data_IF_185535728905
#
_entry.id   IF_185535728905
#
_cell.length_a   1.000
_cell.length_b   1.000
_cell.length_c   1.000
_cell.angle_alpha   90.00
_cell.angle_beta   90.00
_cell.angle_gamma   90.00
#
_symmetry.space_group_name_H-M   'P 1'
#
loop_
_entity.id
_entity.type
_entity.pdbx_description
1 polymer ?
#
# COMPACT_ATOMS: atom_id res chain seq x y z
N UNK A 1 10.03 12.43 -4.32
CA UNK A 1 8.12 11.97 -3.81
C UNK A 1 8.70 10.21 -4.23
N UNK A 2 8.26 9.62 -3.45
CA UNK A 2 8.11 8.45 -3.43
C UNK A 2 6.70 7.73 -3.38
N UNK A 3 6.41 6.75 -4.25
CA UNK A 3 4.52 6.24 -4.13
C UNK A 3 5.14 4.91 -3.76
N UNK A 4 3.81 4.59 -2.80
CA UNK A 4 3.68 2.82 -2.34
C UNK A 4 2.12 2.96 -2.79
N UNK A 5 2.02 1.54 -2.47
CA UNK A 5 0.47 0.94 -2.78
C UNK A 5 -0.01 -0.43 -2.20
N UNK A 6 -1.21 -0.72 -2.10
CA UNK A 6 -1.52 -2.12 -2.11
C UNK A 6 -2.78 -2.59 -2.40
N UNK A 7 -2.70 -3.22 -3.28
CA UNK A 7 -3.25 -4.24 -4.14
C UNK A 7 -3.72 -5.79 -3.41
N UNK A 8 -4.98 -5.28 -2.93
CA UNK A 8 -5.99 -6.61 -2.67
C UNK A 8 -7.18 -7.26 -3.11
N UNK A 9 -6.92 -7.88 -3.21
CA UNK A 9 -8.92 -8.70 -3.27
C UNK A 9 -9.46 -9.37 -2.07
N UNK A 10 -10.40 -9.03 -1.76
CA UNK A 10 -11.51 -9.59 -0.62
C UNK A 10 -11.32 -11.22 -0.62
N UNK A 11 -11.06 -12.04 -2.09
CA UNK A 11 -10.74 -13.04 -2.21
C UNK A 11 -9.23 -13.95 -1.50
N UNK A 12 -8.14 -12.58 -1.49
CA UNK A 12 -7.18 -12.86 -1.08
C UNK A 12 -6.81 -13.19 0.00
N UNK A 13 -8.15 -12.82 0.88
CA UNK A 13 -7.98 -12.92 2.73
C UNK A 13 -7.36 -14.03 3.06
N UNK A 14 -7.72 -15.19 2.28
CA UNK A 14 -7.79 -16.53 2.76
C UNK A 14 -8.57 -16.89 4.32
N UNK A 15 -8.14 -17.32 5.01
CA UNK A 15 -8.52 -18.00 6.20
C UNK A 15 -9.14 -16.57 6.88
N UNK A 16 -8.42 -15.27 7.09
CA UNK A 16 -8.34 -13.90 8.05
C UNK A 16 -10.05 -13.07 7.14
N UNK A 17 -10.38 -13.80 6.10
CA UNK A 17 -12.14 -13.60 5.31
C UNK A 17 -12.76 -14.44 6.52
N UNK A 18 -12.85 -15.44 6.75
CA UNK A 18 -13.40 -15.85 7.69
C UNK A 18 -13.50 -15.73 9.18
N UNK A 19 -12.68 -14.98 9.31
CA UNK A 19 -12.34 -13.66 11.15
C UNK A 19 -12.88 -12.65 11.04
N UNK A 20 -12.83 -12.38 10.05
CA UNK A 20 -13.07 -10.60 9.76
C UNK A 20 -14.79 -10.75 8.81
N UNK A 21 -15.10 -11.51 8.54
CA UNK A 21 -16.55 -11.72 7.79
C UNK A 21 -16.63 -10.78 6.47
N UNK A 22 -17.99 -10.24 6.30
CA UNK A 22 -18.25 -9.05 5.43
C UNK A 22 -17.59 -8.01 6.21
N UNK A 23 -17.38 -7.34 7.58
CA UNK A 23 -16.33 -6.61 7.80
C UNK A 23 -15.48 -5.25 6.96
N UNK A 24 -16.01 -4.44 6.64
CA UNK A 24 -15.46 -3.78 5.32
C UNK A 24 -14.15 -2.91 6.35
N UNK A 25 -14.09 -2.74 7.29
CA UNK A 25 -13.65 -1.88 8.23
C UNK A 25 -12.62 -2.55 8.66
N UNK A 26 -12.41 -4.15 9.25
CA UNK A 26 -11.21 -4.87 9.73
C UNK A 26 -10.80 -5.13 8.45
N UNK A 27 -10.67 -5.05 7.09
CA UNK A 27 -10.12 -5.11 5.82
C UNK A 27 -9.70 -4.04 5.30
N UNK A 28 -10.18 -2.83 5.86
CA UNK A 28 -9.46 -1.65 5.35
C UNK A 28 -8.20 -1.28 6.24
N UNK A 29 -7.79 -1.76 7.41
CA UNK A 29 -7.45 -1.41 8.82
C UNK A 29 -6.65 -2.16 8.33
N UNK A 30 -6.22 -3.54 7.61
CA UNK A 30 -5.72 -4.37 7.54
C UNK A 30 -4.71 -4.19 6.03
N UNK A 31 -5.42 -3.34 5.46
CA UNK A 31 -5.01 -2.97 4.12
C UNK A 31 -3.80 -1.42 4.69
N UNK A 32 -3.96 -0.48 5.41
CA UNK A 32 -3.35 0.63 5.86
C UNK A 32 -2.75 -0.36 6.46
N UNK A 33 -2.04 -1.52 7.56
CA UNK A 33 -1.37 -2.10 7.70
C UNK A 33 -0.14 -2.23 6.99
N UNK A 34 -0.85 -2.78 5.93
CA UNK A 34 0.80 -3.24 5.19
C UNK A 34 0.80 -2.42 4.22
N UNK A 35 0.35 -1.32 3.71
CA UNK A 35 0.51 0.08 3.37
C UNK A 35 1.74 0.76 4.24
N UNK A 36 1.33 0.96 5.30
CA UNK A 36 2.48 1.19 6.17
C UNK A 36 3.82 0.47 6.58
N UNK A 37 3.60 -0.41 6.80
CA UNK A 37 4.56 -1.56 6.46
C UNK A 37 6.37 -1.31 5.97
N UNK A 38 5.17 -0.86 4.46
CA UNK A 38 6.34 -0.40 3.52
C UNK A 38 6.59 1.15 3.58
N UNK A 39 5.78 2.08 4.32
CA UNK A 39 6.39 3.29 4.37
C UNK A 39 7.69 3.09 5.40
N UNK A 40 7.32 2.26 6.50
CA UNK A 40 8.28 1.94 7.68
C UNK A 40 9.46 1.16 7.81
N UNK A 41 9.28 0.46 6.66
CA UNK A 41 10.22 0.08 5.57
C UNK A 41 11.68 0.88 4.73
N UNK A 42 10.64 1.79 3.73
CA UNK A 42 11.43 3.02 3.26
C UNK A 42 11.90 3.97 4.21
N UNK A 43 11.48 4.45 5.66
CA UNK A 43 12.02 5.16 6.83
C UNK A 43 13.31 4.41 7.28
N UNK A 44 13.62 3.35 7.53
CA UNK A 44 14.35 2.42 7.68
C UNK A 44 15.43 2.73 6.84
N UNK A 45 15.38 2.17 5.56
CA UNK A 45 16.44 2.19 4.41
C UNK A 45 17.10 3.88 4.64
N UNK A 46 16.21 4.46 4.22
CA UNK A 46 16.60 6.37 4.25
C UNK A 46 16.78 6.42 5.81
N UNK A 47 16.86 6.18 6.57
CA UNK A 47 17.02 6.25 7.75
C UNK A 47 16.49 7.65 8.61
N UNK A 48 15.19 7.64 8.02
CA UNK A 48 14.44 8.74 8.50
C UNK A 48 14.19 8.43 9.94
N UNK A 49 14.66 9.34 10.98
CA UNK A 49 13.23 8.92 11.98
C UNK A 49 11.97 9.26 12.22
N UNK A 50 11.31 8.30 13.09
CA UNK A 50 9.96 8.45 12.81
C UNK A 50 9.53 9.81 13.06
N UNK A 51 9.71 10.11 13.85
CA UNK A 51 9.18 12.07 14.71
C UNK A 51 8.98 13.49 12.69
N UNK A 52 9.75 12.52 12.07
CA UNK A 52 9.71 13.21 11.16
C UNK A 52 8.84 13.06 9.82
N UNK A 53 7.93 12.28 10.16
CA UNK A 53 6.93 11.58 8.99
C UNK A 53 5.36 12.08 9.97
N UNK A 54 4.97 12.49 9.23
CA UNK A 54 3.24 12.81 9.31
C UNK A 54 2.86 11.86 8.44
N UNK A 55 1.59 11.07 8.78
CA UNK A 55 0.63 10.25 8.22
C UNK A 55 -0.45 10.91 8.24
N UNK A 56 -1.25 11.05 6.56
CA UNK A 56 -2.51 12.22 6.61
C UNK A 56 -3.51 10.83 5.75
N UNK A 57 -4.73 10.62 6.43
CA UNK A 57 -5.49 9.79 5.81
C UNK A 57 -7.05 11.10 5.64
N UNK A 58 -7.51 10.75 4.46
CA UNK A 58 -8.63 11.37 4.39
C UNK A 58 -9.81 10.92 4.84
N UNK A 59 -10.79 11.91 5.66
CA UNK A 59 -11.90 10.86 6.54
C UNK A 59 -12.45 10.58 5.52
N UNK A 60 -13.54 9.01 5.94
CA UNK A 60 -13.66 8.25 5.71
C UNK A 60 -14.97 7.43 6.33
N UNK A 61 -15.66 6.91 6.41
CA UNK A 61 -16.85 6.26 7.07
C UNK A 61 -16.14 4.90 7.96
N UNK A 62 -14.82 5.24 8.64
CA UNK A 62 -13.49 3.98 9.27
C UNK A 62 -13.24 4.68 11.03
N UNK A 63 -13.22 3.80 11.49
CA UNK A 63 -13.37 3.49 13.35
C UNK A 63 -11.66 4.03 12.90
N UNK A 64 -10.84 4.79 12.46
CA UNK A 64 -8.87 5.38 13.04
C UNK A 64 -8.76 4.99 14.36
N UNK A 65 -9.27 5.02 15.57
CA UNK A 65 -9.13 4.75 16.67
C UNK A 65 -8.57 3.06 16.78
N UNK A 66 -9.87 2.67 16.47
CA UNK A 66 -9.48 1.32 16.04
C UNK A 66 -8.61 0.53 15.19
N UNK A 67 -8.05 1.27 13.72
CA UNK A 67 -6.89 0.91 12.99
C UNK A 67 -5.27 2.16 14.09
N UNK A 68 -5.72 2.69 14.81
CA UNK A 68 -3.91 3.08 15.27
C UNK A 68 -3.69 1.75 16.81
N UNK A 69 -5.07 1.58 17.08
CA UNK A 69 -4.99 0.18 18.13
C UNK A 69 -4.38 -1.07 17.77
N UNK A 70 -4.88 -1.81 16.32
CA UNK A 70 -4.11 -2.20 15.91
C UNK A 70 -2.76 -2.09 15.48
N UNK A 71 -2.39 -0.86 15.27
CA UNK A 71 -1.09 -1.03 14.65
C UNK A 71 -0.26 -0.94 15.67
N UNK A 72 -0.22 -0.75 16.82
CA UNK A 72 0.40 -0.46 18.00
C UNK A 72 1.04 -1.98 18.60
N UNK A 73 -0.63 -2.66 18.44
CA UNK A 73 -0.46 -4.06 18.36
C UNK A 73 0.10 -4.91 17.87
N UNK A 74 0.48 -4.22 16.25
CA UNK A 74 1.47 -4.87 15.38
C UNK A 74 3.33 -4.45 15.99
N UNK A 75 3.19 -3.31 16.31
CA UNK A 75 4.40 -2.45 16.98
C UNK A 75 4.53 -3.27 17.58
N UNK A 76 4.14 -3.59 19.17
CA UNK A 76 4.31 -4.43 20.07
C UNK A 76 4.66 -6.45 20.11
N UNK A 77 3.65 -6.35 18.94
CA UNK A 77 3.58 -7.95 18.99
C UNK A 77 4.16 -8.21 17.35
N UNK A 78 5.24 -7.86 16.77
CA UNK A 78 5.58 -8.30 15.13
C UNK A 78 5.45 -9.96 14.91
N UNK A 79 4.09 -9.91 14.38
CA UNK A 79 3.86 -11.51 14.21
C UNK A 79 4.53 -12.11 12.51
N UNK A 80 4.56 -11.08 11.88
CA UNK A 80 5.41 -11.28 10.52
C UNK A 80 6.82 -10.65 10.39
N UNK A 81 7.52 -10.67 9.64
CA UNK A 81 8.92 -10.60 9.76
C UNK A 81 8.81 -8.87 8.89
N UNK A 82 8.01 -8.76 8.17
CA UNK A 82 7.52 -7.14 7.52
C UNK A 82 6.60 -6.38 8.77
N UNK A 83 5.98 -7.24 9.10
CA UNK A 83 5.54 -6.36 10.73
C UNK A 83 6.62 -5.78 11.49
N UNK A 84 7.29 -5.73 11.39
CA UNK A 84 8.58 -5.46 12.21
C UNK A 84 8.74 -3.73 11.62
N UNK A 85 8.80 -3.66 10.68
CA UNK A 85 9.09 -2.12 10.02
C UNK A 85 7.86 -1.20 10.46
N UNK A 86 6.63 -1.74 11.05
CA UNK A 86 6.00 -0.84 11.62
C UNK A 86 6.82 0.24 12.91
N UNK A 87 8.02 -0.31 13.23
CA UNK A 87 8.70 0.42 14.40
C UNK A 87 9.33 1.77 14.49
N UNK A 88 9.70 1.92 12.62
CA UNK A 88 9.68 3.36 11.98
C UNK A 88 8.71 4.13 11.92
N UNK A 89 7.66 4.13 12.25
CA UNK A 89 6.44 5.07 11.95
C UNK A 89 5.80 5.25 13.77
N UNK A 90 5.65 6.58 13.72
CA UNK A 90 5.03 7.01 14.95
C UNK A 90 3.28 6.91 15.12
N UNK A 91 2.58 6.39 14.96
CA UNK A 91 1.05 6.11 15.27
C UNK A 91 0.98 7.03 15.54
N UNK A 92 1.48 7.85 16.66
CA UNK A 92 0.58 9.02 17.02
C UNK A 92 0.64 10.33 16.18
N UNK A 93 1.35 10.20 14.98
CA UNK A 93 1.86 11.06 14.13
C UNK A 93 -0.02 10.94 12.74
N UNK A 94 -0.48 10.02 13.30
CA UNK A 94 -2.00 9.77 12.34
C UNK A 94 -3.19 10.87 12.47
N UNK A 95 -2.97 11.71 11.24
CA UNK A 95 -4.11 12.53 11.27
C UNK A 95 -4.90 12.03 10.33
N UNK A 96 -6.41 12.96 10.74
CA UNK A 96 -7.61 12.84 9.33
C UNK A 96 -7.72 13.93 9.29
N UNK A 97 -7.58 14.22 7.48
CA UNK A 97 -8.20 15.38 7.23
C UNK A 97 -9.38 15.25 6.29
N UNK A 98 -9.89 16.74 5.95
CA UNK A 98 -11.41 16.33 5.20
C UNK A 98 -10.85 16.33 3.62
N UNK A 99 -11.61 16.25 2.91
CA UNK A 99 -11.75 16.08 1.89
C UNK A 99 -11.33 17.67 1.07
N UNK A 100 -10.48 17.57 0.24
CA UNK A 100 -9.88 18.93 -0.22
C UNK A 100 -8.74 19.37 0.22
N UNK A 101 -8.43 19.17 2.09
CA UNK A 101 -7.39 19.91 2.93
C UNK A 101 -5.83 19.55 2.64
N UNK A 102 -6.10 18.33 2.22
CA UNK A 102 -4.54 18.20 2.08
C UNK A 102 -3.82 17.77 0.42
N UNK A 103 -3.52 18.52 -0.23
CA UNK A 103 -3.16 18.40 -1.69
C UNK A 103 -2.67 17.14 -2.06
N UNK A 104 -1.82 16.80 -1.37
CA UNK A 104 -0.91 15.74 -1.61
C UNK A 104 -1.99 14.43 -1.43
N UNK A 105 -3.20 14.22 -0.96
CA UNK A 105 -3.89 13.33 -0.71
C UNK A 105 -4.50 12.95 -2.56
N UNK A 106 -4.85 13.90 -3.32
CA UNK A 106 -5.17 13.46 -4.58
C UNK A 106 -3.85 12.91 -5.68
N UNK A 107 -2.51 13.11 -5.25
CA UNK A 107 -2.11 11.65 -5.43
C UNK A 107 -1.62 10.43 -5.23
N UNK A 108 -2.30 10.25 -3.80
CA UNK A 108 -2.67 9.24 -3.31
C UNK A 108 -3.80 8.56 -4.25
N UNK A 109 -4.96 9.30 -4.18
CA UNK A 109 -6.01 9.26 -5.30
C UNK A 109 -5.48 8.51 -6.43
N UNK A 110 -4.84 9.18 -7.09
CA UNK A 110 -4.33 9.16 -8.45
C UNK A 110 -3.11 7.65 -8.35
N UNK A 111 -2.61 7.69 -7.46
CA UNK A 111 -1.93 5.78 -7.76
C UNK A 111 -2.87 5.00 -6.99
N UNK A 112 -3.89 5.10 -6.36
CA UNK A 112 -4.50 4.27 -6.06
C UNK A 112 -5.96 4.04 -7.45
N UNK A 113 -6.10 4.70 -7.75
CA UNK A 113 -6.68 4.81 -9.38
C UNK A 113 -5.77 4.11 -10.48
N UNK A 114 -4.86 4.43 -10.48
CA UNK A 114 -3.93 3.34 -11.29
C UNK A 114 -3.85 2.04 -10.94
N UNK A 115 -3.75 1.82 -10.03
CA UNK A 115 -3.95 0.70 -9.08
C UNK A 115 -4.72 -0.34 -9.32
N UNK A 116 -6.02 0.48 -9.25
CA UNK A 116 -7.25 -0.33 -9.50
C UNK A 116 -7.72 -0.69 -10.97
N UNK A 117 -7.39 0.60 -11.87
CA UNK A 117 -7.63 0.20 -13.17
C UNK A 117 -6.50 -1.44 -14.10
N UNK A 118 -5.33 -1.01 -13.44
CA UNK A 118 -4.53 -2.67 -13.72
C UNK A 118 -5.45 -3.96 -13.59
N UNK A 119 -6.31 -3.92 -12.43
CA UNK A 119 -6.85 -5.10 -11.84
C UNK A 119 -8.67 -5.35 -11.69
N UNK A 120 -9.06 -3.88 -11.83
CA UNK A 120 -10.56 -4.08 -12.21
C UNK A 120 -11.27 -4.74 -13.51
N UNK A 121 -11.88 -5.43 -13.46
CA UNK A 121 -12.56 -5.96 -14.64
C UNK A 121 -14.42 -5.58 -14.52
N UNK A 122 -14.50 -5.26 -14.82
CA UNK A 122 -15.83 -4.78 -14.92
C UNK A 122 -16.43 -4.72 -16.01
N UNK A 123 -18.21 -4.57 -16.15
CA UNK A 123 -18.66 -5.07 -17.34
C UNK A 123 -18.75 -3.85 -18.10
N UNK A 124 -18.53 -2.42 -17.08
CA UNK A 124 -18.15 -0.88 -17.52
C UNK A 124 -16.92 -0.71 -18.29
N UNK A 125 -16.21 -1.36 -17.72
CA UNK A 125 -14.81 -1.09 -18.61
C UNK A 125 -14.88 -2.62 -19.79
N UNK A 126 -15.56 -3.54 -20.50
CA UNK A 126 -15.53 -4.28 -21.45
C UNK A 126 -14.17 -5.72 -20.89
N UNK A 127 -14.23 -5.62 -19.68
CA UNK A 127 -13.13 -6.53 -19.03
C UNK A 127 -12.02 -6.12 -19.58
N UNK A 128 -10.92 -4.98 -20.36
CA UNK A 128 -10.41 -4.67 -20.46
C UNK A 128 -9.50 -4.02 -19.47
N UNK A 129 -8.25 -4.08 -18.74
CA UNK A 129 -7.15 -3.68 -17.59
C UNK A 129 -6.67 -2.55 -18.39
N UNK A 130 -6.00 -1.17 -17.83
CA UNK A 130 -5.63 -0.44 -18.18
C UNK A 130 -4.24 0.02 -17.35
N UNK A 131 -3.36 -0.67 -17.69
CA UNK A 131 -1.63 -1.10 -17.17
C UNK A 131 -0.98 0.54 -17.31
N UNK A 132 -1.36 0.92 -18.36
CA UNK A 132 -0.41 1.87 -19.01
C UNK A 132 0.10 3.27 -17.97
N UNK A 133 -1.16 3.41 -17.02
CA UNK A 133 -1.07 4.28 -15.58
C UNK A 133 -0.21 3.69 -14.63
N UNK A 134 0.55 2.45 -14.22
CA UNK A 134 0.79 2.13 -13.36
C UNK A 134 2.86 1.92 -13.56
N UNK A 135 2.63 1.88 -15.47
CA UNK A 135 4.32 1.56 -15.71
C UNK A 135 4.41 3.45 -16.08
N UNK A 136 3.79 4.21 -16.44
CA UNK A 136 4.15 5.58 -15.76
C UNK A 136 4.57 5.85 -14.47
N UNK A 137 3.67 5.74 -13.42
CA UNK A 137 4.44 5.95 -12.18
C UNK A 137 5.20 4.69 -11.77
N UNK A 138 5.48 3.68 -11.98
CA UNK A 138 6.77 2.40 -11.60
C UNK A 138 7.86 3.44 -11.16
N UNK A 139 8.48 4.43 -11.75
CA UNK A 139 9.85 4.67 -11.67
C UNK A 139 9.73 5.38 -10.33
N UNK A 140 8.41 6.21 -9.81
CA UNK A 140 8.16 7.08 -8.72
C UNK A 140 7.79 6.08 -7.47
N UNK A 141 7.68 4.44 -7.75
CA UNK A 141 7.34 3.77 -6.54
C UNK A 141 8.45 3.49 -5.68
N UNK A 142 8.44 3.41 -4.41
CA UNK A 142 9.70 2.78 -3.72
C UNK A 142 10.28 1.22 -4.06
N UNK A 143 11.44 1.21 -4.43
CA UNK A 143 11.85 0.13 -5.14
C UNK A 143 12.37 -0.80 -3.76
N UNK A 144 12.68 -1.89 -3.97
CA UNK A 144 14.05 -2.81 -3.05
C UNK A 144 15.25 -2.22 -3.32
N UNK A 145 15.73 -1.95 -2.16
CA UNK A 145 17.32 -1.10 -2.41
C UNK A 145 18.24 -2.26 -3.08
N UNK A 146 18.34 -3.26 -3.03
CA UNK A 146 19.27 -3.88 -3.99
C UNK A 146 18.82 -4.01 -5.27
N UNK A 147 17.42 -4.91 -5.63
CA UNK A 147 17.22 -4.75 -7.27
C UNK A 147 16.44 -3.68 -7.47
N UNK A 148 16.00 -2.98 -6.69
CA UNK A 148 15.01 -1.94 -7.63
C UNK A 148 13.65 -2.46 -8.03
N UNK A 149 13.26 -3.47 -7.53
CA UNK A 149 11.94 -4.17 -7.82
C UNK A 149 11.18 -3.42 -6.63
N UNK A 150 9.98 -3.01 -7.54
CA UNK A 150 8.62 -2.50 -6.97
C UNK A 150 8.08 -3.23 -6.36
N UNK A 151 7.93 -4.47 -6.85
CA UNK A 151 6.73 -5.52 -6.11
C UNK A 151 7.07 -6.19 -4.89
N UNK A 152 6.70 -6.18 -3.87
CA UNK A 152 7.37 -6.40 -2.71
C UNK A 152 8.04 -5.10 -1.57
N UNK A 153 8.46 -4.15 -2.09
CA UNK A 153 8.64 -2.82 -1.84
C UNK A 153 7.99 -2.02 -2.24
N UNK A 154 7.94 -0.67 -2.59
CA UNK A 154 6.75 0.49 -2.61
C UNK A 154 5.15 -0.17 -3.09
N UNK A 155 5.15 -1.46 -3.84
CA UNK A 155 3.86 -2.04 -4.22
C UNK A 155 4.06 -3.10 -3.50
N UNK A 156 2.45 -3.69 -2.78
CA UNK A 156 2.39 -4.84 -1.93
C UNK A 156 1.23 -5.38 -2.53
N UNK A 157 1.52 -6.90 -3.17
CA UNK A 157 0.61 -7.74 -3.69
C UNK A 157 0.10 -8.50 -2.12
N UNK A 158 -1.29 -8.65 -1.90
CA UNK A 158 -1.64 -9.29 -1.14
C UNK A 158 -1.35 -10.57 -1.31
N UNK A 159 -0.88 -11.52 -0.67
CA UNK A 159 -0.20 -12.83 -0.59
C UNK A 159 0.91 -13.23 -1.87
N UNK A 160 0.47 -13.01 -3.11
CA UNK A 160 1.06 -12.78 -4.11
C UNK A 160 0.36 -12.04 -5.42
N UNK A 161 1.23 -11.96 -6.89
CA UNK A 161 0.96 -11.47 -7.73
C UNK A 161 -0.45 -12.90 -8.14
N UNK A 162 0.51 -13.96 -7.92
CA UNK A 162 -0.18 -15.05 -8.52
C UNK A 162 -2.01 -15.01 -7.37
N UNK A 163 -1.64 -14.91 -6.49
CA UNK A 163 -2.88 -14.89 -5.68
C UNK A 163 -4.08 -14.39 -5.83
N UNK A 164 -3.83 -12.76 -6.27
CA UNK A 164 -4.66 -11.60 -6.98
C UNK A 164 -5.10 -11.69 -7.95
N UNK A 165 -4.65 -13.38 -8.50
CA UNK A 165 -5.89 -13.81 -10.06
C UNK A 165 -5.90 -12.98 -11.31
N UNK A 166 -4.75 -11.83 -11.24
CA UNK A 166 -4.53 -10.75 -12.55
C UNK A 166 -4.00 -11.80 -13.40
N UNK A 167 -4.77 -10.74 -15.03
CA UNK A 167 -4.01 -11.69 -16.00
C UNK A 167 -2.55 -11.88 -15.94
N UNK A 168 -2.23 -12.54 -16.77
CA UNK A 168 -0.95 -13.11 -17.52
C UNK A 168 -0.38 -11.70 -17.81
N UNK A 169 -0.47 -10.50 -18.40
CA UNK A 169 -0.18 -9.30 -19.23
C UNK A 169 0.12 -8.31 -17.89
N UNK A 170 -0.78 -8.43 -17.10
CA UNK A 170 -1.07 -7.27 -15.73
C UNK A 170 0.31 -8.16 -14.60
N UNK A 171 0.39 -9.30 -14.60
CA UNK A 171 1.43 -10.13 -13.62
C UNK A 171 2.42 -9.46 -14.11
N UNK A 172 2.43 -9.84 -15.56
CA UNK A 172 4.43 -9.86 -16.02
C UNK A 172 4.61 -7.83 -15.83
N UNK A 173 3.78 -6.67 -16.26
CA UNK A 173 4.04 -5.75 -15.64
C UNK A 173 4.32 -5.35 -14.39
N UNK A 174 3.85 -5.93 -13.47
CA UNK A 174 3.89 -5.88 -11.81
C UNK A 174 5.40 -6.60 -11.81
N UNK A 175 5.59 -7.79 -12.14
CA UNK A 175 6.90 -8.03 -11.71
C UNK A 175 7.93 -7.55 -12.15
N UNK A 176 8.19 -6.78 -13.84
CA UNK A 176 8.92 -6.46 -14.48
C UNK A 176 9.37 -4.88 -13.58
N UNK A 177 8.42 -4.19 -13.14
CA UNK A 177 8.05 -2.95 -12.60
C UNK A 177 9.65 -2.43 -11.70
N UNK A 178 10.20 -1.61 -11.93
CA UNK A 178 11.44 -1.26 -11.90
C UNK A 178 11.18 0.48 -11.25
N UNK A 179 12.17 0.97 -10.01
CA UNK A 179 12.11 1.94 -9.48
C UNK A 179 13.51 3.10 -10.11
N UNK A 180 13.28 3.85 -10.16
CA UNK A 180 14.38 4.87 -10.73
C UNK A 180 14.85 5.16 -9.61
N UNK A 181 16.55 4.99 -9.35
CA UNK A 181 17.20 4.88 -8.15
C UNK A 181 17.43 6.22 -7.67
N UNK A 182 16.81 7.20 -6.38
CA UNK A 182 17.21 8.40 -6.22
C UNK A 182 18.57 8.64 -6.61
N UNK A 183 19.00 9.75 -7.04
CA UNK A 183 20.15 10.58 -7.24
C UNK A 183 21.05 10.69 -6.17
N UNK A 184 21.78 10.23 -5.31
CA UNK A 184 22.92 10.58 -4.50
C UNK A 184 23.01 12.18 -4.34
N UNK A 185 22.32 12.57 -3.53
CA UNK A 185 22.74 14.12 -3.60
C UNK A 185 23.17 14.77 -2.36
#
# INVERSE_FOLDING_TARGET
MRLFGVISKKDTLGNYKAEISDNSSKYYNKCAQYLLERVGWFMQVRKIPPENLDIIFEKANVDYDKMKNLLRKCQSSPQHSSTKWLQHIDIDKIAVKEKGEEPLLQLADLVAHALYKCVDKSTANFSITEPRYLRELAPHFFGHPETQAVVGAGLYCVHSTRDLKVDTDVSEILNSMLATQPKQS
#
